data_IF_762785117009
#
_entry.id   IF_762785117009
#
_cell.length_a   1.000
_cell.length_b   1.000
_cell.length_c   1.000
_cell.angle_alpha   90.00
_cell.angle_beta   90.00
_cell.angle_gamma   90.00
#
_symmetry.space_group_name_H-M   'P 1'
#
loop_
_entity.id
_entity.type
_entity.pdbx_description
1 polymer ?
#
# COMPACT_ATOMS: atom_id res chain seq x y z
N UNK A 1 7.76 -14.67 12.19
CA UNK A 1 7.25 -13.44 11.07
C UNK A 1 5.98 -12.89 11.28
N UNK A 2 6.21 -11.65 11.28
CA UNK A 2 5.13 -10.83 11.47
C UNK A 2 4.17 -11.10 10.79
N UNK A 3 2.78 -11.65 10.42
CA UNK A 3 1.94 -12.14 10.30
C UNK A 3 1.32 -10.49 9.43
N UNK A 4 1.26 -10.91 8.37
CA UNK A 4 0.57 -9.62 7.86
C UNK A 4 -0.44 -8.99 7.95
N UNK A 5 -1.63 -9.74 8.52
CA UNK A 5 -2.69 -9.00 9.57
C UNK A 5 -2.29 -8.04 10.41
N UNK A 6 -1.06 -8.33 11.49
CA UNK A 6 -0.84 -7.78 12.45
C UNK A 6 -0.13 -6.80 11.79
N UNK A 7 0.59 -6.31 10.23
CA UNK A 7 1.37 -5.08 10.31
C UNK A 7 -0.01 -4.42 9.82
N UNK A 8 -1.29 -4.70 9.30
CA UNK A 8 -2.61 -4.12 8.31
C UNK A 8 -3.30 -3.63 9.73
N UNK A 9 -3.54 -4.67 10.80
CA UNK A 9 -4.38 -3.85 12.27
C UNK A 9 -3.32 -2.55 12.41
N UNK A 10 -1.89 -2.45 12.71
CA UNK A 10 -1.46 -1.47 13.19
C UNK A 10 -1.22 -0.40 12.16
N UNK A 11 -1.53 -1.04 11.04
CA UNK A 11 -1.35 0.49 9.79
C UNK A 11 -3.33 1.38 10.08
N UNK A 12 -4.25 0.26 10.03
CA UNK A 12 -5.57 0.51 10.75
C UNK A 12 -6.00 1.51 11.44
N UNK A 13 -5.58 1.01 12.88
CA UNK A 13 -5.38 1.90 14.28
C UNK A 13 -4.57 3.01 13.76
N UNK A 14 -3.42 3.03 13.32
CA UNK A 14 -2.97 4.66 13.04
C UNK A 14 -4.20 5.71 12.40
N UNK A 15 -4.44 5.05 11.45
CA UNK A 15 -5.64 5.37 10.45
C UNK A 15 -6.53 6.10 10.79
N UNK A 16 -6.89 4.93 11.82
CA UNK A 16 -8.12 5.53 12.36
C UNK A 16 -7.65 6.55 13.67
N UNK A 17 -6.65 6.54 14.34
CA UNK A 17 -6.46 7.48 15.22
C UNK A 17 -6.61 8.50 14.52
N UNK A 18 -5.78 8.51 13.61
CA UNK A 18 -5.50 9.74 12.58
C UNK A 18 -6.90 10.42 12.22
N UNK A 19 -7.91 10.02 12.07
CA UNK A 19 -9.50 10.06 11.69
C UNK A 19 -9.71 9.80 10.00
N UNK A 20 -9.13 8.37 9.40
CA UNK A 20 -9.31 8.12 8.03
C UNK A 20 -10.18 7.26 8.55
N UNK A 21 -11.77 7.07 7.57
CA UNK A 21 -12.14 6.11 6.60
C UNK A 21 -11.27 5.20 5.96
N UNK A 22 -11.03 3.53 6.46
CA UNK A 22 -10.42 3.03 5.80
C UNK A 22 -10.92 1.61 5.01
N UNK A 23 -10.37 0.89 4.10
CA UNK A 23 -11.02 -0.18 3.64
C UNK A 23 -9.90 -0.83 2.94
N UNK A 24 -9.99 -2.68 3.47
CA UNK A 24 -9.13 -3.44 2.64
C UNK A 24 -9.53 -4.44 2.19
N UNK A 25 -9.29 -5.39 1.29
CA UNK A 25 -10.06 -6.75 0.80
C UNK A 25 -9.90 -7.65 1.73
N UNK A 26 -11.48 -8.36 1.87
CA UNK A 26 -11.36 -10.23 2.35
C UNK A 26 -10.47 -10.41 1.55
N UNK A 27 -9.47 -11.54 2.49
CA UNK A 27 -9.03 -12.49 1.91
C UNK A 27 -9.66 -13.52 0.92
N UNK A 28 -9.37 -12.79 -0.30
CA UNK A 28 -10.39 -13.24 -1.55
C UNK A 28 -9.06 -14.64 -2.31
N UNK A 29 -9.21 -15.74 -2.67
CA UNK A 29 -8.26 -16.84 -3.21
C UNK A 29 -9.00 -16.28 -4.83
N UNK A 30 -8.59 -15.30 -5.43
CA UNK A 30 -9.43 -14.92 -6.38
C UNK A 30 -8.00 -15.13 -7.46
N UNK A 31 -7.76 -15.18 -8.44
CA UNK A 31 -6.13 -15.72 -9.63
C UNK A 31 -6.02 -14.36 -10.16
N UNK A 32 -7.04 -13.49 -10.26
CA UNK A 32 -6.96 -12.30 -11.57
C UNK A 32 -5.98 -11.13 -11.01
N UNK A 33 -5.08 -10.81 -12.32
CA UNK A 33 -4.46 -9.60 -11.84
C UNK A 33 -5.25 -8.32 -11.79
N UNK A 34 -5.19 -8.47 -10.24
CA UNK A 34 -6.38 -7.23 -9.43
C UNK A 34 -5.53 -5.93 -9.21
N UNK A 35 -6.03 -4.93 -9.01
CA UNK A 35 -5.84 -3.53 -8.48
C UNK A 35 -4.52 -3.52 -6.99
N UNK A 36 -5.34 -4.41 -6.52
CA UNK A 36 -5.20 -4.70 -5.10
C UNK A 36 -3.93 -5.82 -4.94
N UNK A 37 -3.37 -5.73 -6.32
CA UNK A 37 -1.46 -6.37 -6.44
C UNK A 37 -1.03 -5.58 -5.97
N UNK A 38 -0.99 -4.17 -5.80
CA UNK A 38 0.04 -3.58 -5.82
C UNK A 38 -0.92 -1.74 -4.45
N UNK A 39 -1.92 -2.34 -3.67
CA UNK A 39 -2.87 -2.07 -3.18
C UNK A 39 -3.26 -2.96 -1.82
N UNK A 40 -3.22 -2.80 -0.42
CA UNK A 40 -3.62 -3.28 0.70
C UNK A 40 -4.36 -2.96 1.66
N UNK A 41 -4.83 -1.74 1.49
CA UNK A 41 -5.28 -0.77 2.10
C UNK A 41 -5.76 0.51 1.40
N UNK A 42 -7.11 0.63 1.91
CA UNK A 42 -7.56 2.52 0.75
C UNK A 42 -7.62 2.92 2.08
N UNK A 43 -7.86 4.61 2.25
CA UNK A 43 -7.58 5.35 2.84
C UNK A 43 -8.15 6.44 2.77
N UNK A 44 -9.76 6.72 3.24
CA UNK A 44 -10.18 8.33 3.02
C UNK A 44 -10.19 9.36 3.66
N UNK A 45 -9.98 10.51 3.97
CA UNK A 45 -10.25 11.77 4.41
C UNK A 45 -10.35 12.85 3.86
N UNK A 46 -11.90 13.50 4.05
CA UNK A 46 -12.25 14.72 2.95
C UNK A 46 -11.49 14.39 1.60
N UNK A 47 -11.34 15.08 0.97
CA UNK A 47 -10.37 15.11 -0.20
C UNK A 47 -9.27 14.39 -0.48
N UNK A 48 -8.64 13.87 0.59
CA UNK A 48 -7.70 13.49 0.63
C UNK A 48 -7.76 11.38 0.25
N UNK A 49 -6.72 10.77 -0.16
CA UNK A 49 -7.36 9.69 -0.49
C UNK A 49 -5.42 8.87 -0.54
N UNK A 50 -5.40 7.91 0.04
CA UNK A 50 -4.16 7.20 0.29
C UNK A 50 -4.37 5.86 -0.19
N UNK A 51 -3.69 5.28 -1.66
CA UNK A 51 -3.64 3.78 -1.99
C UNK A 51 -2.14 3.38 -1.09
N UNK A 52 -2.61 2.13 0.19
CA UNK A 52 -1.35 1.81 0.92
C UNK A 52 -1.03 0.53 0.81
N UNK A 53 0.32 0.10 0.14
CA UNK A 53 1.00 -1.37 0.20
C UNK A 53 2.14 -1.78 1.47
N UNK A 54 1.34 -2.90 1.74
CA UNK A 54 2.09 -2.94 3.80
C UNK A 54 2.94 -3.51 3.08
N UNK A 55 4.38 -3.84 3.83
CA UNK A 55 4.96 -4.45 3.78
C UNK A 55 6.34 -4.48 4.94
N UNK A 56 7.41 -5.26 4.98
CA UNK A 56 8.38 -5.29 6.04
C UNK A 56 9.21 -4.67 5.35
N UNK A 57 10.62 -3.97 6.47
CA UNK A 57 11.46 -3.17 5.41
C UNK A 57 12.77 -3.98 4.76
N UNK A 58 12.53 -5.63 5.10
CA UNK A 58 13.34 -6.04 3.79
C UNK A 58 12.95 -6.28 2.50
N UNK A 59 11.60 -6.45 2.68
CA UNK A 59 10.76 -6.21 1.23
C UNK A 59 10.38 -5.20 0.60
N UNK A 60 10.73 -3.87 0.99
CA UNK A 60 10.67 -2.09 0.22
C UNK A 60 11.18 -2.39 -1.42
N UNK A 61 12.01 -2.47 -1.46
CA UNK A 61 12.68 -2.85 -2.90
C UNK A 61 12.22 -3.88 -3.68
N UNK A 62 11.51 -4.88 -3.16
CA UNK A 62 10.67 -5.69 -3.84
C UNK A 62 9.32 -4.82 -3.99
N UNK A 63 8.58 -4.54 -3.53
CA UNK A 63 7.02 -3.95 -3.40
C UNK A 63 7.55 -2.60 -4.57
N UNK A 64 8.34 -2.10 -4.49
CA UNK A 64 8.92 -1.00 -5.06
C UNK A 64 8.89 -1.50 -6.89
N UNK A 65 9.32 -2.07 -7.18
CA UNK A 65 9.66 -2.85 -8.32
C UNK A 65 8.18 -3.03 -8.63
N UNK A 66 7.65 -3.91 -8.00
CA UNK A 66 6.05 -4.41 -8.24
C UNK A 66 5.26 -3.13 -8.59
N UNK A 67 4.88 -2.16 -7.83
CA UNK A 67 4.61 -1.23 -7.69
C UNK A 67 4.90 -0.67 -8.81
N UNK A 68 5.61 -0.30 -9.82
CA UNK A 68 6.13 0.67 -10.57
C UNK A 68 6.05 -0.23 -11.84
N UNK A 69 6.26 -1.47 -11.65
CA UNK A 69 6.26 -2.34 -12.84
C UNK A 69 4.78 -2.50 -13.40
N UNK A 70 3.67 -2.48 -12.71
CA UNK A 70 2.54 -2.63 -12.76
C UNK A 70 1.74 -1.35 -12.89
N UNK A 71 2.36 0.13 -12.53
CA UNK A 71 1.61 1.25 -13.32
C UNK A 71 2.03 1.60 -14.59
N UNK A 72 3.57 0.98 -15.00
CA UNK A 72 3.67 1.76 -16.29
C UNK A 72 3.32 -0.02 -17.11
N UNK A 73 3.49 -1.03 -16.69
CA UNK A 73 2.74 -2.24 -17.58
C UNK A 73 1.24 -2.10 -18.04
N UNK A 74 -0.13 -1.53 -17.34
CA UNK A 74 -1.11 -0.57 -17.26
C UNK A 74 -1.27 0.53 -17.15
N UNK A 75 -0.19 1.11 -18.22
CA UNK A 75 -0.56 2.59 -18.24
C UNK A 75 -1.30 3.42 -17.14
N UNK A 76 -1.13 3.20 -15.94
CA UNK A 76 -2.00 4.39 -14.69
C UNK A 76 -1.36 4.59 -14.01
N UNK A 77 -1.79 6.32 -13.56
CA UNK A 77 -1.33 7.01 -12.96
C UNK A 77 -2.11 7.17 -11.96
N UNK A 78 -1.02 6.30 -10.70
CA UNK A 78 -1.94 5.87 -9.58
C UNK A 78 -0.73 6.00 -8.28
N UNK A 79 -0.71 6.94 -7.46
CA UNK A 79 0.03 7.43 -6.41
C UNK A 79 0.08 6.13 -5.36
N UNK A 80 1.16 5.59 -4.95
CA UNK A 80 1.44 4.14 -3.97
C UNK A 80 1.68 5.01 -2.88
N UNK A 81 1.50 4.57 -1.37
CA UNK A 81 2.17 4.36 -0.35
C UNK A 81 3.08 3.33 -0.10
N UNK A 82 4.18 2.93 0.33
CA UNK A 82 4.73 1.75 0.52
C UNK A 82 4.81 2.23 2.54
N UNK A 83 3.87 1.33 2.84
CA UNK A 83 4.31 1.34 4.48
C UNK A 83 5.40 0.01 5.04
N UNK A 84 6.03 0.09 5.33
CA UNK A 84 6.85 -0.90 5.94
C UNK A 84 7.35 -0.54 7.44
N UNK A 85 6.53 -2.17 7.90
CA UNK A 85 6.95 -1.73 9.43
C UNK A 85 8.24 -2.40 9.86
N UNK A 86 8.69 -1.52 10.52
CA UNK A 86 10.01 -2.01 11.12
C UNK A 86 9.79 -2.02 12.73
N UNK A 87 10.19 -3.75 12.76
CA UNK A 87 9.65 -4.59 14.86
C UNK A 87 10.63 -3.55 15.14
N UNK A 88 11.93 -2.98 15.33
CA UNK A 88 12.76 -2.67 16.14
C UNK A 88 12.40 -1.53 16.41
N UNK A 89 12.28 -0.19 15.64
CA UNK A 89 11.64 1.01 16.04
C UNK A 89 9.74 0.77 16.63
N UNK A 90 9.36 0.05 15.94
CA UNK A 90 7.96 -0.44 15.96
C UNK A 90 6.92 0.64 15.39
N UNK A 91 7.07 1.29 14.02
CA UNK A 91 6.85 2.42 13.50
C UNK A 91 7.08 1.99 11.85
N UNK A 92 6.50 2.33 11.03
CA UNK A 92 6.20 2.29 9.91
C UNK A 92 7.47 3.64 8.96
N UNK A 93 7.93 2.81 8.20
CA UNK A 93 8.82 3.87 7.40
C UNK A 93 8.02 3.90 6.04
N UNK A 94 7.36 5.23 6.07
CA UNK A 94 6.52 5.25 4.68
C UNK A 94 7.57 5.46 3.27
N UNK A 95 7.27 5.56 2.26
CA UNK A 95 7.65 5.83 0.78
C UNK A 95 6.37 5.90 0.20
N UNK A 96 6.49 7.33 -0.65
CA UNK A 96 5.12 7.25 -2.20
C UNK A 96 5.77 7.05 -3.30
N UNK A 97 5.33 6.35 -4.12
CA UNK A 97 5.50 5.95 -5.15
C UNK A 97 4.61 7.16 -6.60
N UNK A 98 5.13 7.85 -6.92
CA UNK A 98 3.99 8.77 -7.59
C UNK A 98 4.92 8.64 -9.60
N UNK A 99 4.38 7.92 -10.25
CA UNK A 99 4.76 8.17 -11.74
C UNK A 99 4.18 8.76 -12.33
N UNK A 100 4.89 9.86 -13.15
CA UNK A 100 3.78 9.97 -14.61
C UNK A 100 4.28 9.45 -15.64
N UNK A 101 3.07 9.23 -16.40
CA UNK A 101 2.95 8.52 -17.37
C UNK A 101 2.73 9.65 -18.87
N UNK A 102 3.63 9.46 -20.17
CA UNK A 102 3.50 10.44 -21.14
C UNK A 102 2.60 10.14 -22.13
N UNK A 103 1.74 11.41 -22.35
CA UNK A 103 0.56 10.77 -23.24
C UNK A 103 1.03 10.64 -24.82
N UNK A 104 0.43 9.37 -24.76
CA UNK A 104 1.12 8.48 -26.30
C UNK A 104 0.47 9.70 -27.83
#
# INVERSE_FOLDING_TARGET
MAKEALIRKKAIQILGEEGWVTWYPPKVRYKQTDVFGIIDVLALKGKRKKNIQLTTLPNISTKRKKIINFLKEFNVELPVEIWAWDRKKRKFRKEKINIKIKEA
#
